data_IF_181922537596
#
_entry.id   IF_181922537596
#
_cell.length_a   1.000
_cell.length_b   1.000
_cell.length_c   1.000
_cell.angle_alpha   90.00
_cell.angle_beta   90.00
_cell.angle_gamma   90.00
#
_symmetry.space_group_name_H-M   'P 1'
#
loop_
_entity.id
_entity.type
_entity.pdbx_description
1 polymer ?
#
# COMPACT_ATOMS: atom_id res chain seq x y z
N UNK A 1 -12.38 6.61 -18.44
CA UNK A 1 -12.66 5.81 -16.96
C UNK A 1 -12.61 6.70 -15.68
N UNK A 2 -13.06 6.44 -14.53
CA UNK A 2 -13.30 7.31 -13.61
C UNK A 2 -12.23 6.51 -12.35
N UNK A 3 -11.80 7.48 -11.49
CA UNK A 3 -10.25 6.59 -10.68
C UNK A 3 -11.75 6.64 -9.19
N UNK A 4 -11.22 5.93 -8.49
CA UNK A 4 -11.79 5.29 -7.10
C UNK A 4 -11.09 6.76 -6.06
N UNK A 5 -11.98 7.17 -5.12
CA UNK A 5 -11.23 8.01 -4.50
C UNK A 5 -10.70 7.22 -3.96
N UNK A 6 -9.44 7.94 -2.92
CA UNK A 6 -8.36 7.25 -1.61
C UNK A 6 -9.26 6.37 -0.83
N UNK A 7 -10.14 7.17 -0.41
CA UNK A 7 -10.71 5.91 1.31
C UNK A 7 -11.54 4.56 0.57
N UNK A 8 -12.34 5.13 -0.19
CA UNK A 8 -12.94 3.71 -1.44
C UNK A 8 -11.64 2.67 -1.94
N UNK A 9 -10.60 2.92 -2.52
CA UNK A 9 -9.83 2.18 -3.05
C UNK A 9 -8.98 1.61 -1.71
N UNK A 10 -8.91 2.30 -0.30
CA UNK A 10 -8.31 1.91 0.95
C UNK A 10 -9.21 0.29 1.28
N UNK A 11 -10.66 1.27 1.37
CA UNK A 11 -11.80 0.23 1.56
C UNK A 11 -11.56 -1.48 1.17
N UNK A 12 -11.66 -1.08 -0.35
CA UNK A 12 -11.57 -2.02 -1.05
C UNK A 12 -10.51 -3.17 -1.30
N UNK A 13 -9.65 -2.40 -0.83
CA UNK A 13 -8.07 -3.57 -0.16
C UNK A 13 -8.40 -4.23 0.91
N UNK A 14 -8.85 -3.32 2.05
CA UNK A 14 -8.96 -3.79 3.06
C UNK A 14 -10.36 -5.36 2.96
N UNK A 15 -11.26 -4.88 2.48
CA UNK A 15 -12.24 -5.94 2.25
C UNK A 15 -11.72 -7.07 1.65
N UNK A 16 -10.94 -6.95 0.37
CA UNK A 16 -10.24 -8.04 -0.16
C UNK A 16 -9.25 -9.07 0.48
N UNK A 17 -8.44 -8.34 0.84
CA UNK A 17 -7.69 -8.98 2.36
C UNK A 17 -8.21 -9.92 3.32
N UNK A 18 -8.83 -9.07 4.23
CA UNK A 18 -10.10 -9.89 5.21
C UNK A 18 -11.23 -11.17 4.43
N UNK A 19 -11.40 -10.99 3.44
CA UNK A 19 -11.95 -11.91 2.08
C UNK A 19 -11.13 -13.17 2.32
N UNK A 20 -9.88 -13.31 2.31
CA UNK A 20 -9.34 -14.24 2.18
C UNK A 20 -8.35 -14.86 3.46
N UNK A 21 -8.72 -14.09 4.60
CA UNK A 21 -8.26 -14.70 5.52
C UNK A 21 -6.65 -13.79 6.54
N UNK A 22 -6.37 -13.07 5.55
CA UNK A 22 -5.48 -11.73 5.59
C UNK A 22 -5.47 -11.26 6.78
N UNK A 23 -4.68 -9.85 6.99
CA UNK A 23 -4.56 -8.80 7.59
C UNK A 23 -3.84 -7.95 7.26
N UNK A 24 -5.29 -6.44 7.82
CA UNK A 24 -5.07 -5.71 7.11
C UNK A 24 -5.84 -4.42 8.23
N UNK A 25 -4.04 -3.26 8.40
CA UNK A 25 -4.62 -2.59 9.39
C UNK A 25 -4.48 -1.11 8.33
N UNK A 26 -5.13 -0.02 8.87
CA UNK A 26 -4.49 1.13 8.42
C UNK A 26 -4.02 2.00 9.64
N UNK A 27 -2.68 2.30 8.93
CA UNK A 27 -1.35 2.82 9.90
C UNK A 27 -1.70 4.47 9.76
N UNK A 28 -2.10 5.00 8.61
CA UNK A 28 -2.16 6.89 8.69
C UNK A 28 -3.22 6.58 7.68
N UNK A 29 -4.25 7.45 8.23
CA UNK A 29 -5.59 8.35 7.13
C UNK A 29 -4.98 9.53 6.03
N UNK A 30 -5.26 9.42 5.64
CA UNK A 30 -4.98 10.50 4.54
C UNK A 30 -6.01 10.78 3.89
N UNK A 31 -6.24 12.28 2.48
CA UNK A 31 -6.64 12.44 2.54
C UNK A 31 -8.24 11.50 1.96
N UNK A 32 -9.26 12.13 2.19
CA UNK A 32 -10.63 10.71 1.36
C UNK A 32 -10.50 11.01 0.45
N UNK A 33 -10.27 12.24 -1.04
CA UNK A 33 -10.45 12.16 -2.24
C UNK A 33 -9.09 11.58 -2.98
N UNK A 34 -8.02 12.90 -1.97
CA UNK A 34 -7.09 12.78 -3.02
C UNK A 34 -5.38 12.36 -2.46
N UNK A 35 -5.49 11.48 -1.54
CA UNK A 35 -4.43 11.31 -0.98
C UNK A 35 -3.56 10.28 -1.63
N UNK A 36 -2.20 10.23 -1.18
CA UNK A 36 -1.47 9.10 -2.35
C UNK A 36 -1.70 7.95 -1.56
N UNK A 37 -1.79 6.32 -1.69
CA UNK A 37 -1.51 5.28 -1.25
C UNK A 37 -0.37 4.87 -1.19
N UNK A 38 0.12 4.50 0.03
CA UNK A 38 1.49 3.72 0.35
C UNK A 38 1.10 1.96 0.84
N UNK A 39 1.58 1.20 0.71
CA UNK A 39 0.88 -0.15 1.07
C UNK A 39 2.09 -1.08 1.60
N UNK A 40 2.46 -1.14 2.96
CA UNK A 40 3.36 -2.58 3.51
C UNK A 40 3.01 -3.63 3.37
N UNK A 41 3.58 -4.33 2.56
CA UNK A 41 3.21 -5.69 2.23
C UNK A 41 4.09 -6.72 3.16
N UNK A 42 3.34 -7.68 4.31
CA UNK A 42 3.90 -8.25 5.30
C UNK A 42 4.05 -9.90 5.24
N UNK A 43 4.49 -10.68 5.58
CA UNK A 43 4.02 -12.00 5.52
C UNK A 43 4.53 -12.42 6.66
N UNK A 44 3.92 -13.50 7.79
CA UNK A 44 3.98 -13.60 9.46
C UNK A 44 5.29 -12.77 9.99
N UNK A 45 4.71 -11.83 9.77
CA UNK A 45 5.53 -10.33 10.77
C UNK A 45 7.11 -9.62 10.15
N UNK A 46 7.25 -10.53 9.15
CA UNK A 46 8.23 -10.45 8.31
C UNK A 46 7.81 -9.03 7.20
N UNK A 47 8.55 -8.18 6.80
CA UNK A 47 8.19 -7.41 5.76
C UNK A 47 8.64 -7.71 4.71
N UNK A 48 8.01 -7.45 3.46
CA UNK A 48 8.39 -8.07 2.16
C UNK A 48 8.49 -7.05 0.93
N UNK A 49 7.50 -5.79 0.85
CA UNK A 49 7.79 -4.72 0.25
C UNK A 49 7.13 -3.80 0.49
N UNK A 50 7.14 -2.51 -0.30
CA UNK A 50 6.28 -1.66 -0.21
C UNK A 50 6.06 -1.05 -1.39
N UNK A 51 4.28 -0.40 -1.84
CA UNK A 51 4.20 -0.40 -2.69
C UNK A 51 3.00 0.89 -2.97
N UNK A 52 3.37 1.70 -3.98
CA UNK A 52 3.07 2.72 -3.64
C UNK A 52 2.50 3.23 -5.34
N UNK A 53 0.60 3.76 -5.45
CA UNK A 53 -0.39 3.71 -6.12
C UNK A 53 0.12 5.31 -6.80
N UNK A 54 0.70 5.10 -8.20
CA UNK A 54 0.96 6.18 -9.48
C UNK A 54 -0.05 6.57 -10.01
N UNK A 55 -0.38 7.94 -9.97
CA UNK A 55 -1.23 8.60 -11.42
C UNK A 55 -0.32 7.97 -12.40
N UNK A 56 -0.75 7.49 -13.65
CA UNK A 56 -0.36 7.52 -14.86
C UNK A 56 -0.90 8.66 -16.00
N UNK A 57 -0.27 8.58 -17.18
CA UNK A 57 -0.32 9.48 -18.20
C UNK A 57 -1.76 9.31 -18.76
N UNK A 58 -2.66 8.31 -18.58
CA UNK A 58 -3.59 7.97 -19.22
C UNK A 58 -4.86 7.96 -18.43
N UNK A 59 -4.51 8.64 -16.71
CA UNK A 59 -5.01 9.29 -16.15
C UNK A 59 -6.20 8.33 -15.19
N UNK A 60 -5.56 7.22 -15.52
CA UNK A 60 -5.53 6.16 -14.08
C UNK A 60 -4.63 5.64 -13.07
N UNK A 61 -3.89 4.85 -12.40
CA UNK A 61 -3.41 4.07 -11.36
C UNK A 61 -2.88 2.96 -11.76
N UNK A 62 -1.56 3.20 -11.44
CA UNK A 62 -0.71 2.02 -11.29
C UNK A 62 0.00 1.67 -9.93
N UNK A 63 0.03 0.26 -8.84
CA UNK A 63 0.92 0.31 -8.09
C UNK A 63 2.29 -0.05 -8.51
N UNK A 64 3.00 0.10 -7.80
CA UNK A 64 5.30 -0.07 -7.90
C UNK A 64 5.51 -0.09 -6.83
N UNK A 65 6.49 -0.66 -6.75
CA UNK A 65 7.40 -0.97 -5.78
C UNK A 65 8.45 0.16 -5.37
N UNK A 66 8.54 0.57 -4.29
CA UNK A 66 9.12 1.91 -3.54
C UNK A 66 9.20 1.21 -2.14
N UNK A 67 10.85 2.08 -2.04
CA UNK A 67 11.21 2.00 -0.47
C UNK A 67 12.09 0.52 -0.15
N UNK A 68 11.89 0.44 1.53
CA UNK A 68 12.48 -0.54 1.42
C UNK A 68 12.24 -2.23 1.34
N UNK A 69 12.76 -3.19 0.57
CA UNK A 69 12.38 -4.09 -0.13
C UNK A 69 12.18 -5.56 1.02
N UNK A 70 12.83 -6.64 0.62
CA UNK A 70 12.52 -7.85 1.17
C UNK A 70 13.10 -8.22 2.70
N UNK A 71 12.97 -8.36 3.65
CA UNK A 71 13.72 -8.39 4.68
C UNK A 71 14.03 -7.37 5.69
N UNK A 72 13.30 -6.00 4.66
CA UNK A 72 14.43 -4.87 5.53
C UNK A 72 13.76 -5.07 6.87
N UNK A 73 14.45 -4.21 8.13
CA UNK A 73 14.71 -4.27 9.34
C UNK A 73 13.07 -3.16 9.74
N UNK A 74 12.64 -3.07 10.77
CA UNK A 74 11.00 -2.45 11.25
C UNK A 74 12.07 -0.72 11.58
N UNK A 75 12.96 -0.69 12.15
CA UNK A 75 13.54 0.74 12.37
C UNK A 75 13.65 1.25 10.52
N UNK A 76 14.00 0.33 9.84
CA UNK A 76 13.86 1.47 7.96
C UNK A 76 12.95 1.16 7.75
N UNK A 77 11.80 0.73 7.95
CA UNK A 77 10.56 0.73 7.56
C UNK A 77 9.87 1.54 7.88
N UNK A 78 9.91 2.15 9.33
CA UNK A 78 9.60 2.78 10.15
C UNK A 78 9.93 4.10 10.19
N UNK A 79 11.66 4.54 9.36
CA UNK A 79 12.00 5.78 9.28
C UNK A 79 11.60 6.37 7.56
N UNK A 80 11.65 5.11 6.77
CA UNK A 80 10.53 5.62 5.91
C UNK A 80 9.29 5.82 5.56
N UNK A 81 8.59 5.18 6.36
CA UNK A 81 7.10 5.70 6.04
C UNK A 81 7.29 7.33 7.39
N UNK A 82 7.79 7.11 8.46
CA UNK A 82 7.44 8.61 8.70
C UNK A 82 8.53 9.98 8.02
N UNK A 83 9.32 9.51 7.31
CA UNK A 83 9.87 10.39 5.73
C UNK A 83 8.56 10.94 4.97
N UNK A 84 8.35 10.18 4.56
CA UNK A 84 6.64 9.98 3.33
C UNK A 84 5.86 10.69 3.77
N UNK A 85 5.42 10.39 5.31
CA UNK A 85 4.08 10.92 6.06
C UNK A 85 4.77 12.71 6.53
N UNK A 86 5.83 12.86 6.61
CA UNK A 86 6.46 14.33 7.18
C UNK A 86 5.81 15.36 5.57
N UNK A 87 6.27 14.83 4.32
CA UNK A 87 6.67 15.23 3.41
C UNK A 87 4.87 15.45 2.82
N UNK A 88 4.48 14.77 2.83
CA UNK A 88 2.82 14.24 2.58
C UNK A 88 1.72 13.89 3.47
N UNK A 89 0.97 14.96 3.86
CA UNK A 89 0.18 15.46 4.65
C UNK A 89 -1.06 14.42 4.74
N UNK A 90 -1.79 14.54 2.86
CA UNK A 90 -2.32 13.68 2.32
C UNK A 90 -2.70 11.85 2.53
N UNK A 91 -1.00 11.71 2.52
CA UNK A 91 -0.43 10.25 2.21
C UNK A 91 -1.53 8.94 3.08
N UNK A 92 -2.11 8.20 2.83
CA UNK A 92 -2.47 6.96 3.23
C UNK A 92 -1.61 5.69 3.37
N UNK A 93 -1.13 5.65 4.02
CA UNK A 93 -0.50 4.53 4.68
C UNK A 93 -1.43 3.11 5.13
N UNK A 94 -1.05 1.73 4.25
CA UNK A 94 -1.94 0.31 5.36
C UNK A 94 -0.74 -0.33 5.25
N UNK A 95 -1.36 -1.07 6.16
CA UNK A 95 -0.34 -2.80 6.31
C UNK A 95 -1.21 -4.07 5.63
N UNK A 96 -0.59 -4.67 5.32
CA UNK A 96 -1.07 -6.12 4.78
C UNK A 96 0.12 -7.54 5.29
N UNK A 97 -0.53 -8.09 5.58
CA UNK A 97 0.08 -8.82 6.26
C UNK A 97 -0.63 -10.04 5.74
N UNK A 98 -0.19 -11.22 5.17
CA UNK A 98 -1.14 -12.28 4.08
C UNK A 98 0.29 -13.15 3.84
N UNK A 99 -0.13 -14.25 3.23
CA UNK A 99 -0.16 -15.44 3.03
C UNK A 99 0.65 -15.82 2.34
N UNK A 100 0.25 -15.23 0.89
CA UNK A 100 0.95 -15.59 -0.69
C UNK A 100 1.62 -13.89 -0.47
N UNK A 101 2.42 -13.11 -0.35
CA UNK A 101 3.11 -11.97 -0.67
C UNK A 101 3.32 -11.93 -2.19
N UNK A 102 4.09 -12.67 -2.67
CA UNK A 102 4.77 -12.59 -3.80
C UNK A 102 3.90 -12.81 -5.03
N UNK A 103 2.46 -13.21 -4.69
CA UNK A 103 1.67 -13.33 -5.99
C UNK A 103 0.79 -12.16 -5.52
N UNK A 104 0.33 -11.82 -4.43
CA UNK A 104 -0.28 -10.67 -4.50
C UNK A 104 0.54 -9.29 -5.09
N UNK A 105 1.53 -9.23 -4.78
CA UNK A 105 2.55 -8.00 -5.46
C UNK A 105 2.94 -8.31 -6.64
N UNK A 106 2.77 -9.68 -7.85
CA UNK A 106 2.73 -9.70 -9.21
C UNK A 106 1.57 -9.21 -9.38
N UNK A 107 0.53 -9.70 -8.82
CA UNK A 107 -0.90 -9.44 -9.54
C UNK A 107 -1.15 -8.11 -8.88
N UNK A 108 -0.85 -7.16 -7.99
CA UNK A 108 -1.29 -5.88 -7.49
C UNK A 108 -0.36 -5.08 -8.83
N UNK A 109 0.62 -5.07 -8.95
CA UNK A 109 1.67 -4.17 -10.39
C UNK A 109 0.87 -4.52 -11.58
N UNK A 110 0.96 -5.88 -12.04
CA UNK A 110 0.55 -6.01 -13.31
C UNK A 110 -0.90 -6.10 -13.49
N UNK A 111 -1.88 -5.78 -12.55
CA UNK A 111 -3.36 -4.99 -12.75
C UNK A 111 -3.65 -3.32 -13.37
N UNK A 112 -2.37 -3.03 -13.09
CA UNK A 112 -1.97 -1.48 -12.77
C UNK A 112 -2.15 -1.09 -14.83
#
# INVERSE_FOLDING_TARGET
MSRLSAHVEVASILRRAEATGDFATIIKKGDSERGSLLMLVSSRGRHIACLERVLTLNGGYRWQATGPGDSAQSAEVAGFLGKRARFDEDLWAIELDIADPERFIAETISAG
#
